data_IF_625742449169
#
_entry.id   IF_625742449169
#
_cell.length_a   1.000
_cell.length_b   1.000
_cell.length_c   1.000
_cell.angle_alpha   90.00
_cell.angle_beta   90.00
_cell.angle_gamma   90.00
#
_symmetry.space_group_name_H-M   'P 1'
#
loop_
_entity.id
_entity.type
_entity.pdbx_description
1 polymer ?
#
# COMPACT_ATOMS: atom_id res chain seq x y z
N UNK A 1 -8.06 -1.74 0.67
CA UNK A 1 -9.28 -1.42 -0.08
C UNK A 1 -9.15 -1.46 -1.68
N UNK A 2 -9.99 -1.92 -2.12
CA UNK A 2 -9.97 -1.80 -3.56
C UNK A 2 -11.43 -1.09 -3.88
N UNK A 3 -11.05 -0.15 -5.08
CA UNK A 3 -12.21 0.74 -6.10
C UNK A 3 -13.16 -0.18 -6.46
N UNK A 4 -14.50 -0.20 -6.46
CA UNK A 4 -15.56 -0.67 -6.78
C UNK A 4 -15.44 -1.17 -8.37
N UNK A 5 -14.69 0.09 -9.07
CA UNK A 5 -14.67 0.10 -10.55
C UNK A 5 -13.47 -1.10 -11.17
N UNK A 6 -12.66 -1.18 -9.87
CA UNK A 6 -11.59 -1.83 -10.16
C UNK A 6 -10.32 -1.59 -10.67
N UNK A 7 -10.26 0.30 -10.26
CA UNK A 7 -9.22 1.06 -10.60
C UNK A 7 -8.27 0.84 -10.05
N UNK A 8 -8.07 0.72 -8.97
CA UNK A 8 -6.87 0.53 -8.38
C UNK A 8 -7.13 -0.30 -6.92
N UNK A 9 -5.75 -0.04 -5.80
CA UNK A 9 -5.85 -0.52 -4.92
C UNK A 9 -5.23 0.58 -3.95
N UNK A 10 -5.85 0.47 -2.12
CA UNK A 10 -4.94 1.34 -1.10
C UNK A 10 -4.39 -0.12 -0.11
N UNK A 11 -3.76 -0.25 -0.32
CA UNK A 11 -3.05 -1.53 1.06
C UNK A 11 -2.14 -0.55 2.00
N UNK A 12 -2.71 -0.99 3.41
CA UNK A 12 -1.90 -0.90 4.91
C UNK A 12 -1.43 -2.14 5.68
N UNK A 13 -0.48 -2.09 5.97
CA UNK A 13 0.07 -3.04 6.55
C UNK A 13 0.62 -2.27 8.01
N UNK A 14 -0.44 -2.91 9.02
CA UNK A 14 0.33 -2.48 10.41
C UNK A 14 0.74 -3.28 11.32
N UNK A 15 2.58 -3.00 11.06
CA UNK A 15 3.44 -3.74 11.79
C UNK A 15 3.46 -3.71 13.59
N UNK A 16 2.88 -4.53 14.33
CA UNK A 16 3.07 -4.26 15.77
C UNK A 16 4.93 -4.30 16.11
N UNK A 17 5.17 -3.91 16.77
CA UNK A 17 6.29 -3.73 17.65
C UNK A 17 6.78 -2.39 18.36
N UNK A 18 7.65 -1.93 18.39
CA UNK A 18 8.06 -0.94 19.44
C UNK A 18 8.44 0.05 18.39
N UNK A 19 7.69 1.69 18.40
CA UNK A 19 8.65 2.59 17.29
C UNK A 19 9.89 2.34 16.57
N UNK A 20 10.56 3.12 16.46
CA UNK A 20 11.87 2.83 15.96
C UNK A 20 12.54 2.17 14.88
N UNK A 21 12.51 1.10 14.87
CA UNK A 21 13.38 -0.24 13.78
C UNK A 21 12.84 0.31 12.43
N UNK A 22 13.89 -0.42 11.50
CA UNK A 22 13.59 0.43 9.76
C UNK A 22 12.76 -0.83 9.59
N UNK A 23 11.22 -0.77 8.67
CA UNK A 23 10.56 -1.74 8.32
C UNK A 23 11.63 -1.81 6.79
N UNK A 24 10.83 -2.48 5.76
CA UNK A 24 11.16 -2.77 4.30
C UNK A 24 9.96 -3.58 3.96
N UNK A 25 9.33 -2.83 2.91
CA UNK A 25 8.46 -3.20 1.93
C UNK A 25 9.19 -3.99 0.19
N UNK A 26 9.08 -4.80 0.03
CA UNK A 26 9.77 -5.22 -1.42
C UNK A 26 8.52 -5.39 -2.23
N UNK A 27 8.35 -4.65 -3.26
CA UNK A 27 7.68 -4.82 -4.72
C UNK A 27 8.29 -5.36 -5.49
N UNK A 28 8.25 -6.84 -6.09
CA UNK A 28 8.89 -7.00 -7.23
C UNK A 28 7.81 -6.50 -8.50
N UNK A 29 8.82 -6.25 -9.48
CA UNK A 29 7.85 -5.89 -10.84
C UNK A 29 8.43 -6.89 -11.83
N UNK A 30 7.34 -7.33 -13.06
CA UNK A 30 7.07 -8.28 -14.04
C UNK A 30 8.49 -7.93 -14.44
N UNK A 31 9.18 -8.76 -15.28
CA UNK A 31 10.81 -8.21 -16.54
C UNK A 31 9.73 -7.58 -17.40
N UNK A 32 10.84 -6.44 -18.28
CA UNK A 32 10.56 -5.56 -18.90
C UNK A 32 9.61 -4.51 -18.21
N UNK A 33 9.18 -4.54 -16.98
CA UNK A 33 8.42 -3.24 -16.60
C UNK A 33 9.31 -2.11 -16.17
N UNK A 34 9.00 -0.98 -16.63
CA UNK A 34 9.82 0.15 -16.07
C UNK A 34 9.36 1.04 -15.03
N UNK A 35 9.91 1.44 -14.19
CA UNK A 35 9.56 2.52 -12.81
C UNK A 35 10.53 4.04 -12.94
N UNK A 36 9.66 5.01 -12.96
CA UNK A 36 9.24 6.70 -13.14
C UNK A 36 9.75 6.87 -11.70
N UNK A 37 10.80 7.66 -11.21
CA UNK A 37 10.67 8.15 -9.75
C UNK A 37 9.65 9.45 -10.02
N UNK A 38 8.59 9.40 -10.16
CA UNK A 38 7.55 10.18 -9.51
C UNK A 38 6.20 8.96 -9.48
N UNK A 39 6.63 7.93 -9.44
CA UNK A 39 5.80 6.88 -9.26
C UNK A 39 4.86 5.95 -10.39
N UNK A 40 5.61 6.44 -11.21
CA UNK A 40 4.59 5.74 -12.89
C UNK A 40 5.25 4.22 -12.95
N UNK A 41 4.70 3.12 -13.35
CA UNK A 41 4.84 1.80 -13.99
C UNK A 41 4.04 2.11 -15.54
N UNK A 42 5.31 1.21 -15.79
CA UNK A 42 4.98 1.03 -17.24
C UNK A 42 5.54 -0.60 -17.27
N UNK A 43 4.46 -1.37 -17.88
CA UNK A 43 4.68 -2.78 -18.18
C UNK A 43 5.47 -2.88 -19.77
N UNK A 44 5.25 -3.94 -19.94
CA UNK A 44 6.56 -4.18 -21.35
C UNK A 44 5.38 -4.74 -22.08
N UNK A 45 3.99 -4.86 -21.81
CA UNK A 45 2.77 -4.79 -22.38
C UNK A 45 2.28 -3.13 -23.16
N UNK A 46 3.00 -2.25 -22.21
CA UNK A 46 2.25 -0.86 -22.24
C UNK A 46 1.68 -0.31 -21.08
N UNK A 47 0.97 -1.23 -20.48
CA UNK A 47 -0.02 -0.94 -19.60
C UNK A 47 0.56 0.10 -18.42
N UNK A 48 0.12 1.51 -17.77
CA UNK A 48 0.14 1.78 -17.36
C UNK A 48 -0.25 1.81 -15.54
N UNK A 49 0.70 1.99 -14.78
CA UNK A 49 -0.31 2.34 -13.31
C UNK A 49 0.45 3.29 -12.21
N UNK A 50 -0.19 3.87 -11.54
CA UNK A 50 0.60 5.14 -10.87
C UNK A 50 0.84 4.63 -9.16
N UNK A 51 1.79 4.24 -8.69
CA UNK A 51 1.93 3.97 -7.32
C UNK A 51 2.24 4.92 -6.71
N UNK A 52 1.46 4.95 -5.38
CA UNK A 52 2.38 6.38 -4.71
C UNK A 52 1.86 5.96 -3.09
N UNK A 53 3.14 5.94 -2.41
CA UNK A 53 3.51 5.97 -1.24
C UNK A 53 2.91 6.89 -0.39
N UNK A 54 1.88 6.11 0.68
CA UNK A 54 1.46 7.34 1.92
C UNK A 54 1.74 7.37 3.18
N UNK A 55 2.76 6.18 3.60
CA UNK A 55 3.58 6.74 4.58
C UNK A 55 4.63 7.59 3.93
N UNK A 56 4.67 8.74 5.45
CA UNK A 56 5.71 9.74 4.86
C UNK A 56 7.47 8.99 5.72
N UNK A 57 7.88 9.67 5.60
CA UNK A 57 9.48 9.66 5.53
C UNK A 57 10.12 8.23 5.08
N UNK A 58 9.57 7.73 4.06
CA UNK A 58 9.92 6.43 3.22
C UNK A 58 11.00 6.61 2.07
N UNK A 59 11.84 5.64 1.99
CA UNK A 59 12.99 5.99 0.84
C UNK A 59 12.50 5.16 0.00
N UNK A 60 12.34 5.11 -1.24
CA UNK A 60 12.32 4.14 -2.37
C UNK A 60 14.29 3.89 -3.04
N UNK A 61 14.59 2.90 -3.36
CA UNK A 61 15.05 2.20 -3.81
C UNK A 61 15.15 1.53 -4.65
N UNK A 62 15.47 1.86 -6.00
CA UNK A 62 15.19 0.93 -7.29
C UNK A 62 16.55 -0.08 -7.75
N UNK A 63 16.26 -1.58 -7.62
CA UNK A 63 17.64 -2.39 -7.86
C UNK A 63 17.12 -3.93 -8.42
N UNK A 64 17.02 -4.96 -8.68
CA UNK A 64 16.95 -6.10 -9.76
C UNK A 64 17.06 -6.95 -8.32
N UNK A 65 16.54 -7.97 -8.83
CA UNK A 65 16.38 -9.21 -8.12
C UNK A 65 15.88 -10.30 -9.08
N UNK A 66 15.88 -11.96 -9.00
CA UNK A 66 15.29 -12.71 -9.78
C UNK A 66 13.80 -12.91 -9.94
N UNK A 67 13.73 -12.94 -10.94
CA UNK A 67 12.15 -13.51 -11.45
C UNK A 67 12.36 -14.84 -12.49
N UNK A 68 11.24 -15.59 -11.88
CA UNK A 68 10.84 -16.82 -12.44
C UNK A 68 9.09 -16.97 -12.73
N UNK A 69 8.73 -16.74 -14.11
CA UNK A 69 7.69 -17.29 -14.64
C UNK A 69 7.42 -18.99 -14.77
N UNK A 70 8.11 -19.23 -14.94
CA UNK A 70 8.59 -21.35 -15.04
C UNK A 70 8.89 -21.90 -14.23
N UNK A 71 8.84 -23.16 -13.83
CA UNK A 71 10.72 -23.91 -12.93
C UNK A 71 11.37 -23.75 -14.25
N UNK A 72 12.98 -23.96 -13.51
CA UNK A 72 13.78 -23.55 -14.88
C UNK A 72 14.29 -22.68 -15.26
N UNK A 73 13.29 -21.19 -15.42
CA UNK A 73 13.97 -20.37 -16.05
C UNK A 73 14.18 -19.02 -14.44
N UNK A 74 15.14 -18.13 -14.79
CA UNK A 74 15.50 -17.38 -14.03
C UNK A 74 15.56 -15.88 -14.71
N UNK A 75 14.97 -14.99 -14.64
CA UNK A 75 15.94 -13.40 -15.42
C UNK A 75 15.86 -12.36 -14.58
N UNK A 76 16.14 -11.45 -14.61
CA UNK A 76 16.43 -10.41 -13.69
C UNK A 76 15.59 -9.22 -14.13
N UNK A 77 15.02 -9.13 -12.78
CA UNK A 77 13.98 -8.01 -12.81
C UNK A 77 13.70 -6.82 -12.16
N UNK A 78 13.47 -5.87 -12.48
CA UNK A 78 13.31 -4.62 -11.48
C UNK A 78 12.67 -5.01 -10.20
N UNK A 79 13.37 -4.28 -8.48
CA UNK A 79 12.91 -4.78 -7.52
C UNK A 79 12.85 -3.35 -6.99
N UNK A 80 11.55 -2.90 -6.33
CA UNK A 80 11.45 -1.67 -5.49
C UNK A 80 11.58 -1.98 -4.35
N UNK A 81 12.38 -1.06 -3.39
CA UNK A 81 12.62 -1.41 -1.77
C UNK A 81 12.36 -0.29 -1.06
N UNK A 82 11.31 -0.37 -0.88
CA UNK A 82 10.68 0.57 0.15
C UNK A 82 11.07 0.89 1.82
N UNK A 83 11.32 1.81 2.49
CA UNK A 83 12.35 1.17 3.73
C UNK A 83 12.17 2.72 4.77
N UNK A 84 11.84 2.65 5.81
CA UNK A 84 11.65 3.89 6.59
C UNK A 84 11.48 3.27 8.00
N UNK A 85 11.61 4.51 8.93
CA UNK A 85 11.14 4.47 10.25
C UNK A 85 9.56 3.56 10.68
N UNK A 86 9.76 2.56 11.46
CA UNK A 86 8.94 2.34 11.99
C UNK A 86 7.87 3.34 12.78
N UNK A 87 6.55 3.97 12.87
CA UNK A 87 5.88 4.61 13.28
C UNK A 87 4.46 4.90 13.20
N UNK A 88 4.43 3.83 12.70
CA UNK A 88 2.58 3.38 11.89
C UNK A 88 2.32 2.86 11.04
N UNK A 89 1.98 2.65 10.60
CA UNK A 89 1.64 1.91 8.92
C UNK A 89 2.10 1.82 7.78
N UNK A 90 2.90 1.13 7.48
CA UNK A 90 3.18 0.81 6.31
C UNK A 90 2.13 1.10 5.39
N UNK A 91 1.44 1.89 4.35
CA UNK A 91 0.54 2.40 3.35
C UNK A 91 1.51 2.80 2.05
N UNK A 92 0.35 2.17 1.05
CA UNK A 92 0.38 2.82 -0.55
C UNK A 92 -0.38 1.95 -1.06
N UNK A 93 -0.68 3.58 -2.27
CA UNK A 93 -1.97 3.22 -3.44
C UNK A 93 -1.33 2.81 -4.98
N UNK A 94 -2.00 1.94 -5.55
CA UNK A 94 -1.71 1.65 -6.76
C UNK A 94 -3.14 2.06 -7.77
N UNK A 95 -3.65 2.88 -8.58
CA UNK A 95 -4.30 3.62 -9.59
C UNK A 95 -3.24 2.69 -10.86
N UNK A 96 -4.54 2.16 -11.94
CA UNK A 96 -4.49 1.77 -13.14
C UNK A 96 -4.37 2.59 -14.25
N UNK A 97 -3.85 2.78 -15.41
CA UNK A 97 -4.02 3.68 -16.54
C UNK A 97 -3.36 5.10 -15.76
N UNK A 98 -3.12 6.14 -16.74
CA UNK A 98 -2.97 7.56 -16.31
C UNK A 98 -4.00 8.60 -15.55
N UNK A 99 -5.18 7.90 -15.51
CA UNK A 99 -6.61 8.76 -15.32
C UNK A 99 -6.29 9.00 -13.86
N UNK A 100 -6.60 9.53 -13.22
CA UNK A 100 -6.77 9.89 -11.68
C UNK A 100 -8.27 8.76 -11.28
N UNK A 101 -7.90 8.31 -10.10
CA UNK A 101 -8.97 7.76 -9.43
C UNK A 101 -9.25 8.68 -8.17
N UNK A 102 -10.21 9.67 -8.41
CA UNK A 102 -10.46 10.41 -7.55
C UNK A 102 -10.55 10.06 -5.73
N UNK A 103 -10.94 8.42 -5.60
CA UNK A 103 -11.52 7.79 -4.50
C UNK A 103 -9.91 7.34 -4.28
N UNK A 104 -8.56 6.72 -5.12
CA UNK A 104 -7.47 6.56 -4.41
C UNK A 104 -6.90 7.66 -4.41
N UNK A 105 -6.60 8.92 -5.32
CA UNK A 105 -5.82 10.10 -5.07
C UNK A 105 -6.39 11.04 -4.01
N UNK A 106 -7.01 10.99 -3.66
CA UNK A 106 -7.84 11.33 -1.56
C UNK A 106 -7.03 10.34 -0.60
N UNK A 107 -6.51 9.36 -0.75
CA UNK A 107 -6.08 7.96 0.09
C UNK A 107 -5.03 9.02 0.51
N UNK A 108 -5.26 8.63 2.71
CA UNK A 108 -4.49 9.77 3.44
C UNK A 108 -3.80 8.40 4.49
N UNK A 109 -2.87 8.78 4.57
CA UNK A 109 -2.80 8.38 6.16
C UNK A 109 -1.84 9.95 7.29
N UNK A 110 -2.60 9.08 8.18
CA UNK A 110 -2.85 9.92 9.70
C UNK A 110 -2.68 9.52 10.65
N UNK A 111 -1.39 9.27 11.49
CA UNK A 111 -0.67 8.51 12.66
C UNK A 111 -1.20 7.06 12.13
N UNK A 112 -2.23 6.58 12.85
CA UNK A 112 -2.74 5.21 12.50
C UNK A 112 -3.75 5.11 11.59
N UNK A 113 -4.38 6.35 11.41
CA UNK A 113 -5.83 6.26 10.46
C UNK A 113 -5.27 6.60 9.02
N UNK A 114 -6.00 5.24 8.36
CA UNK A 114 -6.12 5.52 6.99
C UNK A 114 -7.44 5.80 6.51
N UNK A 115 -7.33 7.02 5.83
CA UNK A 115 -8.59 7.55 4.97
C UNK A 115 -8.42 7.13 3.80
N UNK A 116 -9.65 6.96 3.17
CA UNK A 116 -9.88 6.34 1.72
C UNK A 116 -11.29 6.38 1.44
N UNK A 117 -11.54 7.83 0.81
CA UNK A 117 -12.71 8.50 0.01
C UNK A 117 -13.82 8.47 0.96
N UNK A 118 -13.04 8.94 2.38
CA UNK A 118 -14.14 9.17 3.61
C UNK A 118 -14.38 8.35 4.55
N UNK A 119 -13.79 6.89 3.59
CA UNK A 119 -13.96 6.10 5.29
C UNK A 119 -12.64 5.66 5.87
N UNK A 120 -12.72 5.78 7.25
CA UNK A 120 -11.54 5.49 8.24
C UNK A 120 -11.71 4.35 8.94
N UNK A 121 -10.48 3.83 8.73
CA UNK A 121 -9.46 2.27 9.25
C UNK A 121 -8.62 2.67 10.32
N UNK A 122 -8.84 2.44 11.54
CA UNK A 122 -7.35 2.63 12.80
C UNK A 122 -7.44 0.70 13.16
N UNK A 123 -6.00 0.62 13.32
CA UNK A 123 -6.08 -0.58 14.16
C UNK A 123 -5.21 -0.50 14.69
N UNK A 124 -5.42 -1.03 16.12
CA UNK A 124 -4.52 -0.54 17.79
C UNK A 124 -4.66 -2.09 18.37
N UNK A 125 -3.45 -2.08 19.45
CA UNK A 125 -3.21 -3.20 19.72
C UNK A 125 -2.83 -3.15 21.13
N UNK A 126 -3.34 -4.27 21.83
CA UNK A 126 -4.03 -4.37 23.31
C UNK A 126 -3.52 -5.58 23.88
N UNK A 127 -2.95 -6.32 25.17
CA UNK A 127 -2.74 -7.51 25.91
C UNK A 127 -3.21 -8.55 24.88
N UNK A 128 -2.47 -8.56 23.73
CA UNK A 128 -2.39 -9.92 23.04
C UNK A 128 -3.67 -10.27 21.67
N UNK A 129 -4.54 -8.08 22.07
CA UNK A 129 -5.44 -8.09 21.39
C UNK A 129 -5.12 -7.17 19.85
N UNK A 130 -6.15 -7.80 18.98
CA UNK A 130 -6.21 -6.84 18.30
C UNK A 130 -7.56 -5.81 18.31
N UNK A 131 -7.67 -4.87 17.84
CA UNK A 131 -8.64 -3.74 17.98
C UNK A 131 -8.85 -3.49 16.40
N UNK A 132 -9.88 -3.61 15.48
CA UNK A 132 -9.85 -2.69 14.58
C UNK A 132 -11.24 -2.34 14.36
N UNK A 133 -10.76 -0.73 13.95
CA UNK A 133 -12.17 0.07 13.87
C UNK A 133 -12.52 0.82 12.39
N UNK A 134 -13.45 0.71 12.26
CA UNK A 134 -13.99 0.88 10.45
C UNK A 134 -15.06 2.03 11.03
N UNK A 135 -15.02 3.46 10.27
CA UNK A 135 -16.39 4.00 9.74
C UNK A 135 -15.97 3.95 8.21
N UNK A 136 -17.54 4.18 7.83
CA UNK A 136 -18.04 4.67 6.17
C UNK A 136 -18.66 5.71 6.11
N UNK A 137 -18.90 6.57 5.10
CA UNK A 137 -19.27 8.34 5.05
C UNK A 137 -20.84 7.71 4.72
N UNK A 138 -20.58 6.05 3.70
CA UNK A 138 -22.50 5.78 3.86
C UNK A 138 -23.28 5.39 4.83
N UNK A 139 -22.71 5.41 6.08
CA UNK A 139 -22.99 4.98 7.28
C UNK A 139 -22.74 6.28 8.41
N UNK A 140 -23.82 7.08 8.27
CA UNK A 140 -22.88 8.24 9.02
C UNK A 140 -24.65 8.65 10.64
N UNK A 141 -23.07 8.11 11.54
CA UNK A 141 -23.92 7.93 12.23
C UNK A 141 -24.30 6.56 12.93
N UNK A 142 -23.97 5.41 12.31
CA UNK A 142 -24.05 3.49 12.35
C UNK A 142 -22.56 3.71 13.75
N UNK A 143 -22.46 2.58 14.71
CA UNK A 143 -21.36 2.09 15.23
C UNK A 143 -20.29 2.23 14.63
N UNK A 144 -19.20 2.20 14.84
CA UNK A 144 -18.08 1.60 14.15
C UNK A 144 -17.94 0.27 13.97
N UNK A 145 -17.84 -0.14 13.26
CA UNK A 145 -17.38 -2.00 12.89
C UNK A 145 -16.33 -2.34 13.89
N UNK A 146 -16.46 -2.62 14.89
CA UNK A 146 -15.61 -3.18 15.70
C UNK A 146 -15.19 -4.58 15.50
N UNK A 147 -14.33 -5.06 15.69
CA UNK A 147 -13.88 -6.58 15.12
C UNK A 147 -12.27 -6.58 16.32
N UNK A 148 -12.65 -7.38 16.80
CA UNK A 148 -11.49 -8.18 17.73
C UNK A 148 -11.08 -9.21 18.24
N UNK A 149 -9.67 -9.56 17.52
CA UNK A 149 -8.74 -10.81 16.62
C UNK A 149 -7.99 -11.05 18.49
N UNK A 150 -8.22 -12.06 18.86
CA UNK A 150 -7.58 -13.24 19.63
C UNK A 150 -6.50 -14.27 19.49
#
# INVERSE_FOLDING_TARGET
VVADDGSGIVVADWVEGPPGPEWGLTVPLAPGTTWEGDGLLTTAGGARARWRLLTEDATVTVGEGPWSSTYGSVETATRLLVAGPLGGPVAWALTLGTGASPVLDGARLHGDLLDVAGAGLTVSWGDGVIDLEGHHPDRPGGAAARVVLR
#
